data_IF_273178945763
#
_entry.id   IF_273178945763
#
_cell.length_a   1.000
_cell.length_b   1.000
_cell.length_c   1.000
_cell.angle_alpha   90.00
_cell.angle_beta   90.00
_cell.angle_gamma   90.00
#
_symmetry.space_group_name_H-M   'P 1'
#
loop_
_entity.id
_entity.type
_entity.pdbx_description
1 polymer ?
#
# COMPACT_ATOMS: atom_id res chain seq x y z
N UNK A 1 36.69 -38.51 33.80
CA UNK A 1 37.64 -37.24 33.65
C UNK A 1 36.21 -36.07 33.78
N UNK A 2 36.19 -35.71 34.93
CA UNK A 2 36.61 -34.79 35.74
C UNK A 2 36.56 -33.60 35.45
N UNK A 3 35.64 -32.71 36.00
CA UNK A 3 35.76 -31.23 36.91
C UNK A 3 36.08 -30.22 35.62
N UNK A 4 35.28 -29.04 35.77
CA UNK A 4 34.55 -28.43 36.91
C UNK A 4 34.71 -26.91 36.34
N UNK A 5 33.61 -25.70 37.16
CA UNK A 5 33.30 -24.44 37.11
C UNK A 5 32.96 -23.65 35.87
N UNK A 6 32.02 -23.14 36.06
CA UNK A 6 31.41 -21.75 36.50
C UNK A 6 32.86 -20.66 36.96
N UNK A 7 32.03 -19.53 36.21
CA UNK A 7 32.48 -18.15 36.61
C UNK A 7 31.43 -16.93 35.59
N UNK A 8 30.45 -16.74 36.43
CA UNK A 8 30.10 -15.49 37.31
C UNK A 8 31.01 -14.40 37.50
N UNK A 9 29.96 -13.19 36.18
CA UNK A 9 30.44 -11.76 36.40
C UNK A 9 28.89 -11.19 36.66
N UNK A 10 29.09 -10.74 37.55
CA UNK A 10 27.49 -9.99 38.31
C UNK A 10 28.41 -8.45 38.00
N UNK A 11 27.45 -7.30 37.56
CA UNK A 11 27.28 -5.94 38.18
C UNK A 11 26.74 -5.59 37.03
N UNK A 12 24.89 -4.77 37.46
CA UNK A 12 24.85 -3.69 38.49
C UNK A 12 25.01 -2.30 38.20
N UNK A 13 24.26 -1.83 37.30
CA UNK A 13 23.66 -0.64 37.73
C UNK A 13 22.31 0.21 36.54
N UNK A 14 21.26 0.17 36.96
CA UNK A 14 20.95 1.57 38.30
C UNK A 14 20.51 2.59 36.84
N UNK A 15 19.91 2.95 36.30
CA UNK A 15 19.30 4.11 35.73
C UNK A 15 18.04 4.17 36.29
N UNK A 16 17.62 5.26 36.98
CA UNK A 16 16.49 5.56 37.56
C UNK A 16 15.29 6.63 37.04
N UNK A 17 14.39 6.62 37.33
CA UNK A 17 13.26 7.04 36.27
C UNK A 17 13.42 8.75 36.30
N UNK A 18 13.18 9.11 35.20
CA UNK A 18 12.47 10.51 35.12
C UNK A 18 11.18 10.34 34.35
N UNK A 19 9.72 9.90 34.65
CA UNK A 19 8.65 10.45 34.12
C UNK A 19 8.73 11.85 34.21
N UNK A 20 8.56 12.57 32.92
CA UNK A 20 7.97 13.75 32.24
C UNK A 20 6.47 13.71 31.27
N UNK A 21 5.90 13.77 32.19
CA UNK A 21 4.29 14.14 31.58
C UNK A 21 4.22 15.41 31.28
N UNK A 22 4.23 15.55 29.73
CA UNK A 22 3.20 16.90 29.79
C UNK A 22 2.68 16.45 28.26
N UNK A 23 1.45 15.52 29.17
CA UNK A 23 0.52 15.61 27.74
C UNK A 23 -0.14 16.88 27.16
N UNK A 24 0.39 17.62 26.25
CA UNK A 24 0.18 18.43 25.19
C UNK A 24 -0.87 17.95 24.58
N UNK A 25 -2.11 17.75 24.42
CA UNK A 25 -2.80 17.85 23.34
C UNK A 25 -3.31 19.02 22.89
N UNK A 26 -2.43 18.95 21.75
CA UNK A 26 -2.11 19.86 20.64
C UNK A 26 -3.25 19.11 19.84
N UNK A 27 -4.07 20.05 19.95
CA UNK A 27 -5.53 19.59 19.42
C UNK A 27 -5.34 20.47 17.98
N UNK A 28 -4.38 19.85 16.63
CA UNK A 28 -4.23 20.46 15.36
C UNK A 28 -5.06 19.74 14.98
N UNK A 29 -6.19 20.79 14.72
CA UNK A 29 -7.31 20.61 13.71
C UNK A 29 -6.92 20.58 12.46
N UNK A 30 -5.69 19.93 11.73
CA UNK A 30 -5.54 20.18 10.27
C UNK A 30 -6.51 19.20 9.75
N UNK A 31 -7.53 20.18 9.30
CA UNK A 31 -8.40 19.64 8.34
C UNK A 31 -7.35 19.43 6.99
N UNK A 32 -6.42 18.12 6.78
CA UNK A 32 -5.68 17.80 5.71
C UNK A 32 -6.63 16.97 5.03
N UNK A 33 -6.79 17.68 3.96
CA UNK A 33 -7.48 17.19 2.43
C UNK A 33 -7.08 16.09 1.70
N UNK A 34 -7.29 14.75 2.27
CA UNK A 34 -6.94 13.25 2.51
C UNK A 34 -6.05 12.91 1.03
N UNK A 35 -4.77 13.40 1.14
CA UNK A 35 -3.82 12.75 -0.06
C UNK A 35 -4.25 11.29 -0.53
N UNK A 36 -4.80 11.55 -1.70
CA UNK A 36 -5.49 11.00 -2.61
C UNK A 36 -4.22 10.21 -3.73
N UNK A 37 -3.80 8.68 -2.23
CA UNK A 37 -3.19 7.83 -2.34
C UNK A 37 -3.51 6.60 -3.67
N UNK A 38 -3.63 7.18 -4.64
CA UNK A 38 -3.73 6.47 -5.99
C UNK A 38 -3.11 6.80 -6.92
N UNK A 39 -1.88 6.77 -6.33
CA UNK A 39 -0.63 7.22 -7.41
C UNK A 39 0.22 6.11 -8.04
N UNK A 40 -0.11 4.62 -8.10
CA UNK A 40 0.55 3.54 -8.62
C UNK A 40 -0.38 3.07 -9.65
N UNK A 41 0.42 3.08 -10.74
CA UNK A 41 -0.20 2.28 -11.74
C UNK A 41 -0.43 0.67 -11.34
N UNK A 42 -1.32 -0.19 -11.61
CA UNK A 42 -1.46 -1.26 -11.08
C UNK A 42 -0.51 -1.91 -12.11
N UNK A 43 0.67 -2.59 -11.58
CA UNK A 43 1.69 -3.76 -12.32
C UNK A 43 1.44 -4.17 -13.07
N UNK A 44 0.42 -4.98 -12.97
CA UNK A 44 -0.68 -6.05 -14.01
C UNK A 44 -0.48 -5.02 -15.08
N UNK A 45 -1.05 -3.52 -15.77
CA UNK A 45 -1.34 -2.96 -16.58
C UNK A 45 -0.14 -2.82 -17.35
N UNK A 46 1.14 -2.54 -16.82
CA UNK A 46 2.64 -2.66 -17.18
C UNK A 46 3.05 -3.94 -18.02
N UNK A 47 2.99 -4.95 -16.91
CA UNK A 47 2.97 -6.67 -17.37
C UNK A 47 1.95 -6.83 -18.58
N UNK A 48 1.31 -6.41 -18.97
CA UNK A 48 0.50 -6.77 -20.13
C UNK A 48 1.38 -5.86 -21.28
N UNK A 49 1.65 -5.07 -21.08
CA UNK A 49 3.20 -4.49 -22.15
C UNK A 49 4.11 -5.05 -22.53
N UNK A 50 4.47 -5.92 -21.70
CA UNK A 50 5.34 -6.68 -21.80
C UNK A 50 5.34 -7.94 -22.88
N UNK A 51 6.47 -8.44 -23.39
CA UNK A 51 6.26 -9.26 -24.74
C UNK A 51 6.23 -10.66 -23.56
N UNK A 52 5.28 -10.86 -22.60
CA UNK A 52 5.58 -12.10 -21.86
C UNK A 52 5.37 -13.50 -22.97
N UNK A 53 6.16 -14.48 -22.33
CA UNK A 53 5.68 -15.89 -23.25
C UNK A 53 4.31 -16.93 -22.71
N UNK A 54 3.68 -17.07 -23.39
CA UNK A 54 2.87 -17.70 -22.82
C UNK A 54 2.55 -18.53 -21.62
N UNK A 55 3.91 -19.43 -21.40
CA UNK A 55 3.78 -19.82 -19.93
C UNK A 55 3.97 -18.68 -18.96
N UNK A 56 4.52 -18.12 -19.26
CA UNK A 56 4.60 -15.98 -18.01
C UNK A 56 3.27 -15.85 -18.15
N UNK A 57 2.56 -15.66 -19.13
CA UNK A 57 1.29 -14.78 -19.48
C UNK A 57 0.06 -16.66 -18.23
N UNK A 58 0.29 -17.69 -18.61
CA UNK A 58 -0.17 -18.56 -17.68
C UNK A 58 0.05 -18.29 -16.14
N UNK A 59 1.26 -18.36 -15.82
CA UNK A 59 1.73 -18.23 -14.82
C UNK A 59 0.82 -16.21 -14.08
N UNK A 60 1.06 -15.90 -14.43
CA UNK A 60 0.30 -14.13 -14.15
C UNK A 60 -0.50 -13.92 -14.23
N UNK A 61 -1.56 -14.64 -14.75
CA UNK A 61 -2.97 -14.81 -14.90
C UNK A 61 -3.30 -15.75 -13.48
N UNK A 62 -2.64 -16.70 -13.22
CA UNK A 62 -2.94 -17.46 -12.41
C UNK A 62 -2.72 -16.91 -10.85
N UNK A 63 -1.39 -16.13 -10.71
CA UNK A 63 -1.01 -15.37 -9.55
C UNK A 63 -1.97 -14.57 -9.45
N UNK A 64 -2.90 -13.61 -10.31
CA UNK A 64 -4.17 -12.73 -10.15
C UNK A 64 -5.48 -13.42 -9.80
N UNK A 65 -5.57 -14.35 -10.39
CA UNK A 65 -6.68 -15.10 -9.53
C UNK A 65 -6.76 -15.88 -8.38
N UNK A 66 -5.88 -16.27 -7.94
CA UNK A 66 -5.35 -16.62 -6.67
C UNK A 66 -5.57 -15.37 -6.01
N UNK A 67 -5.07 -14.10 -6.01
CA UNK A 67 -5.48 -13.01 -5.39
C UNK A 67 -6.48 -12.95 -5.20
N UNK A 68 -7.36 -12.68 -6.50
CA UNK A 68 -8.72 -12.24 -6.61
C UNK A 68 -9.68 -12.59 -5.60
N UNK A 69 -9.28 -13.96 -5.75
CA UNK A 69 -10.43 -15.42 -5.13
C UNK A 69 -10.16 -14.86 -3.19
N UNK A 70 -8.31 -14.81 -2.57
CA UNK A 70 -7.68 -14.62 -1.67
C UNK A 70 -8.52 -13.27 -1.29
N UNK A 71 -9.01 -12.23 -1.66
CA UNK A 71 -9.46 -10.89 -1.26
C UNK A 71 -10.92 -10.77 -1.42
N UNK A 72 -11.62 -11.74 -2.47
CA UNK A 72 -12.94 -11.33 -2.49
C UNK A 72 -13.88 -10.84 -1.57
N UNK A 73 -13.96 -11.82 -0.43
CA UNK A 73 -14.52 -11.39 0.99
C UNK A 73 -14.27 -10.13 1.23
N UNK A 74 -13.11 -9.41 1.28
CA UNK A 74 -12.51 -8.65 1.55
C UNK A 74 -13.36 -7.37 1.08
N UNK A 75 -13.39 -7.41 -0.54
CA UNK A 75 -13.80 -6.70 -1.57
C UNK A 75 -15.00 -6.37 -1.24
N UNK A 76 -16.03 -7.30 -0.78
CA UNK A 76 -17.47 -7.22 -0.94
C UNK A 76 -17.76 -6.59 0.24
N UNK A 77 -17.17 -6.89 1.53
CA UNK A 77 -17.23 -5.71 2.80
C UNK A 77 -16.60 -4.66 3.07
N UNK A 78 -15.59 -4.20 1.85
CA UNK A 78 -15.88 -2.76 1.68
C UNK A 78 -16.48 -2.24 0.61
N UNK A 79 -16.94 -3.49 0.09
CA UNK A 79 -17.96 -2.34 -0.88
C UNK A 79 -19.69 -1.87 -0.17
N UNK A 80 -19.82 -3.05 0.75
CA UNK A 80 -20.81 -2.72 1.67
C UNK A 80 -21.17 -1.27 2.64
N UNK A 81 -19.90 -1.48 2.92
CA UNK A 81 -19.00 -0.53 3.76
C UNK A 81 -19.08 0.68 3.11
N UNK A 82 -19.14 0.93 1.81
CA UNK A 82 -18.98 1.77 0.67
C UNK A 82 -20.63 2.43 0.92
N UNK A 83 -21.21 1.30 0.60
CA UNK A 83 -22.88 1.90 0.28
C UNK A 83 -23.23 2.64 1.88
N UNK A 84 -22.80 1.85 2.58
CA UNK A 84 -23.33 2.65 4.08
C UNK A 84 -23.37 3.97 4.42
N UNK A 85 -21.64 4.08 3.94
CA UNK A 85 -21.27 5.64 4.23
C UNK A 85 -21.96 6.35 3.09
N UNK A 86 -22.34 6.04 1.88
CA UNK A 86 -23.09 7.07 0.89
C UNK A 86 -24.57 7.00 1.30
N UNK A 87 -25.23 5.83 1.93
CA UNK A 87 -26.24 6.52 2.83
C UNK A 87 -26.43 6.98 4.12
N UNK A 88 -24.87 7.79 4.87
CA UNK A 88 -24.63 8.18 5.32
C UNK A 88 -25.04 7.63 7.34
N UNK A 89 -25.05 5.76 6.70
CA UNK A 89 -25.56 4.94 8.13
C UNK A 89 -24.00 4.35 8.49
N UNK A 90 -23.05 4.70 8.49
CA UNK A 90 -21.80 4.17 8.51
C UNK A 90 -21.11 4.76 10.00
N UNK A 91 -21.26 3.39 11.02
CA UNK A 91 -20.64 3.89 12.57
C UNK A 91 -19.02 3.99 12.42
N UNK A 92 -18.43 4.52 13.42
CA UNK A 92 -17.23 4.89 13.51
C UNK A 92 -16.29 3.63 13.76
N UNK A 93 -16.83 2.33 13.98
CA UNK A 93 -16.27 1.14 14.17
C UNK A 93 -16.24 0.67 13.30
N UNK A 94 -17.49 0.66 11.60
CA UNK A 94 -17.39 0.29 10.38
C UNK A 94 -16.24 1.18 9.92
N UNK A 95 -15.76 2.58 9.73
CA UNK A 95 -14.88 3.07 9.45
C UNK A 95 -13.75 2.61 9.77
N UNK A 96 -13.41 2.35 11.10
CA UNK A 96 -12.38 1.75 11.39
C UNK A 96 -12.20 0.10 10.65
N UNK A 97 -12.84 -0.67 10.60
CA UNK A 97 -13.16 -1.68 9.70
C UNK A 97 -12.61 -1.81 8.59
N UNK A 98 -13.48 -0.71 7.97
CA UNK A 98 -13.16 -0.44 6.62
C UNK A 98 -11.33 -0.09 6.20
N UNK A 99 -10.48 0.79 7.23
CA UNK A 99 -9.34 0.89 6.89
C UNK A 99 -8.47 -0.18 7.16
N UNK A 100 -8.87 -1.58 7.91
CA UNK A 100 -8.19 -2.56 8.37
C UNK A 100 -8.13 -3.54 7.17
N UNK A 101 -9.94 -3.03 6.69
CA UNK A 101 -10.10 -4.19 5.52
C UNK A 101 -9.04 -3.89 3.97
N UNK A 102 -8.31 -2.34 4.06
CA UNK A 102 -8.33 -1.52 3.35
C UNK A 102 -6.87 -2.06 3.35
N UNK A 103 -5.96 -2.39 4.42
CA UNK A 103 -4.97 -2.44 5.18
C UNK A 103 -4.31 -4.09 4.23
N UNK A 104 -5.34 -5.03 4.90
CA UNK A 104 -5.36 -6.01 4.28
C UNK A 104 -4.78 -6.40 3.07
N UNK A 105 -6.31 -5.80 1.83
CA UNK A 105 -6.12 -6.04 0.43
C UNK A 105 -4.75 -5.18 -0.18
N UNK A 106 -4.12 -4.43 0.68
CA UNK A 106 -3.23 -3.43 0.00
C UNK A 106 -1.70 -4.23 0.01
N UNK A 107 -1.73 -4.69 1.54
CA UNK A 107 -0.53 -6.20 2.25
C UNK A 107 -0.66 -7.17 0.65
N UNK A 108 -2.00 -8.21 0.44
CA UNK A 108 -2.27 -8.82 -0.83
C UNK A 108 -1.55 -8.45 -1.67
N UNK A 109 -2.55 -7.11 -2.27
CA UNK A 109 -1.47 -6.49 -3.59
C UNK A 109 0.11 -6.24 -3.99
N UNK A 110 0.79 -6.34 -2.67
CA UNK A 110 1.90 -5.73 -2.65
C UNK A 110 2.91 -7.33 -2.78
N UNK A 111 2.07 -8.59 -2.32
CA UNK A 111 2.72 -9.87 -2.21
C UNK A 111 2.29 -10.06 -4.06
N UNK A 112 0.82 -9.79 -4.08
CA UNK A 112 0.64 -10.42 -5.87
C UNK A 112 1.61 -9.39 -6.63
N UNK A 113 1.57 -8.20 -6.37
CA UNK A 113 2.98 -7.54 -7.08
C UNK A 113 4.64 -8.11 -7.10
N UNK A 114 4.75 -8.55 -5.68
CA UNK A 114 5.96 -9.39 -6.05
C UNK A 114 6.05 -10.60 -6.73
N UNK A 115 4.88 -11.88 -6.67
CA UNK A 115 4.78 -12.88 -7.33
C UNK A 115 4.62 -12.69 -8.73
N UNK A 116 4.19 -11.45 -8.99
CA UNK A 116 4.40 -10.81 -10.93
C UNK A 116 5.19 -10.64 -11.13
N UNK A 117 6.36 -9.56 -10.26
CA UNK A 117 7.40 -9.34 -10.74
C UNK A 117 8.63 -10.56 -10.80
N UNK A 118 8.71 -11.60 -9.83
CA UNK A 118 9.43 -12.70 -9.80
C UNK A 118 9.46 -13.68 -11.35
N UNK A 119 8.33 -14.13 -11.70
CA UNK A 119 8.10 -14.58 -13.60
C UNK A 119 8.98 -13.70 -14.70
N UNK A 120 9.07 -12.47 -14.35
CA UNK A 120 9.70 -11.61 -15.22
C UNK A 120 11.18 -11.93 -15.21
N UNK A 121 11.82 -12.32 -16.54
CA UNK A 121 13.04 -12.07 -17.00
C UNK A 121 13.65 -10.65 -16.70
N UNK A 122 15.40 -10.94 -16.10
CA UNK A 122 16.37 -9.76 -16.07
C UNK A 122 15.96 -8.34 -17.16
N UNK A 123 15.90 -9.06 -18.67
CA UNK A 123 15.51 -7.86 -19.62
C UNK A 123 14.29 -7.26 -19.59
N UNK A 124 12.73 -8.01 -18.94
CA UNK A 124 11.66 -7.58 -18.90
C UNK A 124 11.43 -6.80 -17.48
N UNK A 125 12.14 -7.36 -16.79
CA UNK A 125 12.02 -6.13 -15.03
C UNK A 125 12.98 -5.05 -15.73
N UNK A 126 13.72 -4.96 -16.51
CA UNK A 126 14.27 -3.58 -17.30
C UNK A 126 13.35 -2.71 -18.01
N UNK A 127 13.00 -3.59 -18.86
CA UNK A 127 11.53 -2.96 -19.76
C UNK A 127 10.16 -2.40 -18.57
N UNK A 128 10.63 -3.14 -17.62
CA UNK A 128 9.38 -2.95 -16.58
C UNK A 128 9.31 -1.53 -16.06
N UNK A 129 10.68 -1.38 -15.92
CA UNK A 129 11.00 -0.02 -14.78
C UNK A 129 11.06 1.66 -15.69
N UNK A 130 11.38 1.17 -17.29
CA UNK A 130 11.57 2.40 -17.94
C UNK A 130 10.30 2.65 -18.57
N UNK A 131 8.95 1.44 -18.24
CA UNK A 131 7.63 1.37 -18.52
C UNK A 131 7.21 2.45 -17.62
N UNK A 132 7.30 2.16 -16.47
CA UNK A 132 7.08 2.72 -15.33
C UNK A 132 7.01 4.01 -15.08
N UNK A 133 8.58 4.11 -15.29
CA UNK A 133 8.74 5.45 -15.57
C UNK A 133 7.96 6.84 -16.47
N UNK A 134 7.63 5.83 -17.82
CA UNK A 134 7.32 7.10 -18.53
C UNK A 134 5.91 7.09 -18.17
N UNK A 135 5.12 6.40 -17.68
CA UNK A 135 4.01 6.16 -17.26
C UNK A 135 3.39 7.09 -15.76
N UNK A 136 4.67 6.99 -14.91
CA UNK A 136 4.41 8.17 -13.63
C UNK A 136 4.71 9.93 -14.78
N UNK A 137 5.80 9.78 -15.43
CA UNK A 137 6.06 11.10 -16.39
C UNK A 137 4.57 11.36 -16.75
N UNK A 138 3.78 10.70 -17.48
CA UNK A 138 2.70 11.26 -18.18
C UNK A 138 1.45 11.13 -17.59
N UNK A 139 1.44 10.53 -15.97
CA UNK A 139 0.68 11.24 -14.81
C UNK A 139 0.66 12.01 -14.40
N UNK A 140 2.37 12.71 -14.06
CA UNK A 140 1.76 14.15 -13.80
C UNK A 140 1.57 14.74 -14.55
N UNK A 141 2.20 15.09 -15.74
CA UNK A 141 1.86 15.94 -16.97
C UNK A 141 0.85 16.05 -16.91
N UNK A 142 -0.49 15.19 -16.79
CA UNK A 142 -2.15 15.19 -16.83
C UNK A 142 -2.37 15.93 -15.62
N UNK A 143 -1.61 15.99 -14.10
CA UNK A 143 -2.25 16.13 -13.28
C UNK A 143 -2.15 17.84 -12.84
N UNK A 144 -0.50 17.82 -13.66
CA UNK A 144 -0.58 19.57 -13.41
C UNK A 144 -1.41 20.18 -14.82
N UNK A 145 -1.82 19.55 -16.14
CA UNK A 145 -2.55 20.33 -17.01
C UNK A 145 -4.44 20.28 -16.47
N UNK A 146 -4.25 19.38 -15.28
CA UNK A 146 -6.12 19.41 -14.65
C UNK A 146 -5.79 20.24 -13.97
N UNK A 147 -4.64 20.68 -12.59
CA UNK A 147 -4.74 21.87 -11.82
C UNK A 147 -5.05 23.46 -13.12
N UNK A 148 -3.56 23.51 -13.72
CA UNK A 148 -4.24 24.82 -14.89
C UNK A 148 -5.27 25.18 -15.12
N UNK A 149 -6.52 23.84 -15.54
CA UNK A 149 -7.73 24.24 -16.42
C UNK A 149 -8.43 24.68 -14.93
N UNK A 150 -8.45 24.01 -14.22
CA UNK A 150 -8.92 24.45 -12.79
C UNK A 150 -8.79 25.75 -12.38
N UNK A 151 -7.42 26.70 -12.28
CA UNK A 151 -6.76 27.50 -11.92
C UNK A 151 -7.29 28.91 -12.82
N UNK A 152 -7.40 28.32 -13.86
CA UNK A 152 -7.86 29.60 -15.46
C UNK A 152 -9.34 29.15 -15.71
N UNK A 153 -10.35 28.19 -14.73
CA UNK A 153 -11.65 28.71 -14.92
C UNK A 153 -12.04 29.51 -13.69
N UNK A 154 -11.46 29.62 -12.68
CA UNK A 154 -11.76 30.27 -11.51
C UNK A 154 -11.45 31.30 -11.46
N UNK A 155 -11.17 32.15 -12.23
CA UNK A 155 -10.54 33.47 -12.58
C UNK A 155 -11.33 34.15 -14.22
N UNK A 156 -12.24 33.76 -14.17
CA UNK A 156 -13.23 34.19 -14.72
C UNK A 156 -14.64 34.30 -14.49
#
# INVERSE_FOLDING_TARGET
MSFRRIITGLVLSLGLIAACGIAAYAQVEGQGKGERHHDRVPLWRIIQQLNLTDAQEQQARAVVEKFQTNIEAQRQALTDLHRQKEQGTLSDDQRAQAQTLRGQIDEARKLMQTDLFAILTPEQRTQYQELETRWKTRRDEMRTRRGRRETQQDQQ
#
